data_IF_369956831478
#
_entry.id   IF_369956831478
#
_cell.length_a   1.000
_cell.length_b   1.000
_cell.length_c   1.000
_cell.angle_alpha   90.00
_cell.angle_beta   90.00
_cell.angle_gamma   90.00
#
_symmetry.space_group_name_H-M   'P 1'
#
loop_
_entity.id
_entity.type
_entity.pdbx_description
1 polymer ?
#
# COMPACT_ATOMS: atom_id res chain seq x y z
N UNK A 1 -38.89 -1.39 -8.35
CA UNK A 1 -37.74 -0.34 -8.18
C UNK A 1 -36.46 -1.07 -7.12
N UNK A 2 -36.24 -1.93 -7.23
CA UNK A 2 -35.53 -2.69 -6.00
C UNK A 2 -33.85 -3.01 -6.14
N UNK A 3 -33.65 -3.11 -7.23
CA UNK A 3 -32.76 -4.14 -7.71
C UNK A 3 -30.96 -3.00 -8.14
N UNK A 4 -31.75 -1.94 -8.15
CA UNK A 4 -30.07 -0.99 -8.17
C UNK A 4 -29.56 -0.62 -6.53
N UNK A 5 -30.18 -0.74 -5.69
CA UNK A 5 -29.53 -0.19 -4.11
C UNK A 5 -29.22 -1.61 -3.40
N UNK A 6 -29.02 -2.56 -4.14
CA UNK A 6 -28.08 -3.52 -3.16
C UNK A 6 -26.68 -3.63 -3.84
N UNK A 7 -26.55 -3.70 -5.30
CA UNK A 7 -25.51 -3.51 -6.37
C UNK A 7 -24.45 -2.37 -5.60
N UNK A 8 -25.67 -1.34 -5.30
CA UNK A 8 -24.80 -0.13 -5.10
C UNK A 8 -23.69 0.34 -3.32
N UNK A 9 -24.26 -0.41 -2.95
CA UNK A 9 -23.97 -1.23 -1.68
C UNK A 9 -23.11 -2.09 -1.65
N UNK A 10 -23.26 -2.73 -2.74
CA UNK A 10 -21.96 -4.18 -2.03
C UNK A 10 -20.74 -3.43 -3.17
N UNK A 11 -20.54 -2.93 -4.06
CA UNK A 11 -19.65 -1.67 -4.60
C UNK A 11 -19.23 -0.78 -3.56
N UNK A 12 -19.83 -0.17 -2.64
CA UNK A 12 -19.49 0.66 -1.84
C UNK A 12 -18.58 0.43 -0.60
N UNK A 13 -18.98 -1.00 0.32
CA UNK A 13 -18.27 -1.67 0.75
C UNK A 13 -17.16 -2.55 0.21
N UNK A 14 -16.86 -3.15 -1.24
CA UNK A 14 -15.52 -3.79 -1.56
C UNK A 14 -14.97 -2.48 -1.64
N UNK A 15 -15.16 -1.07 -2.45
CA UNK A 15 -14.66 0.29 -2.50
C UNK A 15 -13.88 0.72 -1.21
N UNK A 16 -14.59 0.40 -0.13
CA UNK A 16 -13.97 0.79 0.98
C UNK A 16 -13.41 -0.33 1.60
N UNK A 17 -13.53 -1.62 1.45
CA UNK A 17 -12.20 -2.83 1.79
C UNK A 17 -10.82 -2.31 1.30
N UNK A 18 -11.31 -2.05 -0.44
CA UNK A 18 -10.17 -2.00 -1.28
C UNK A 18 -9.41 -0.68 -1.00
N UNK A 19 -9.68 0.58 -0.17
CA UNK A 19 -9.30 1.61 0.08
C UNK A 19 -8.22 1.25 1.29
N UNK A 20 -9.01 0.74 2.58
CA UNK A 20 -8.69 0.39 3.39
C UNK A 20 -7.32 -0.30 3.42
N UNK A 21 -7.41 -1.59 2.30
CA UNK A 21 -6.36 -2.34 2.38
C UNK A 21 -5.69 -2.04 1.54
N UNK A 22 -5.76 -0.87 0.29
CA UNK A 22 -4.88 -0.38 -0.40
C UNK A 22 -3.94 0.80 0.58
N UNK A 23 -5.18 1.16 1.77
CA UNK A 23 -3.82 1.59 2.83
C UNK A 23 -3.16 0.73 3.67
N UNK A 24 -3.31 -0.33 4.31
CA UNK A 24 -2.11 -0.92 5.02
C UNK A 24 -1.54 -1.88 3.67
N UNK A 25 -1.73 -1.73 2.91
CA UNK A 25 -0.56 -2.22 1.88
C UNK A 25 0.22 -1.58 1.02
N UNK A 26 0.18 -0.38 1.06
CA UNK A 26 1.13 0.60 0.27
C UNK A 26 0.97 2.08 1.36
N UNK A 27 1.19 1.85 3.38
CA UNK A 27 1.16 2.94 3.65
C UNK A 27 2.59 2.49 4.10
N UNK A 28 3.55 3.90 3.25
CA UNK A 28 5.06 3.71 3.85
C UNK A 28 5.28 3.45 4.83
N UNK A 29 5.05 3.95 5.97
CA UNK A 29 5.67 4.03 7.18
C UNK A 29 5.06 2.02 7.76
N UNK A 30 4.34 1.48 7.21
CA UNK A 30 4.41 0.38 7.60
C UNK A 30 5.11 -0.79 6.88
N UNK A 31 5.29 -0.06 5.34
CA UNK A 31 5.77 -1.01 5.13
C UNK A 31 7.48 -0.76 5.27
N UNK A 32 7.63 0.22 5.31
CA UNK A 32 9.28 0.85 6.16
C UNK A 32 9.43 -0.20 7.45
N UNK A 33 8.68 -0.15 8.70
CA UNK A 33 8.44 -0.87 9.66
C UNK A 33 8.72 -2.57 8.95
N UNK A 34 7.92 -3.18 7.94
CA UNK A 34 8.23 -4.36 7.82
C UNK A 34 9.43 -4.91 7.26
N UNK A 35 9.41 -4.13 6.64
CA UNK A 35 11.48 -3.85 6.24
C UNK A 35 12.54 -4.31 7.24
N UNK A 36 12.29 -3.65 8.01
CA UNK A 36 13.07 -2.73 9.30
C UNK A 36 12.72 -4.24 10.49
N UNK A 37 11.98 -5.11 10.53
CA UNK A 37 11.88 -6.39 10.96
C UNK A 37 11.89 -7.53 10.45
N UNK A 38 12.09 -7.74 9.17
CA UNK A 38 12.62 -8.13 7.95
C UNK A 38 13.95 -8.31 8.50
N UNK A 39 14.83 -7.22 8.25
CA UNK A 39 16.18 -7.13 8.57
C UNK A 39 16.83 -7.54 9.76
N UNK A 40 15.73 -7.53 10.98
CA UNK A 40 15.73 -7.68 12.16
C UNK A 40 15.83 -9.36 12.23
N UNK A 41 14.75 -10.16 11.86
CA UNK A 41 15.06 -11.39 11.70
C UNK A 41 15.81 -11.68 11.06
N UNK A 42 16.62 -11.75 10.03
CA UNK A 42 17.48 -12.13 9.42
C UNK A 42 18.99 -12.47 10.49
N UNK A 43 18.85 -10.87 10.41
CA UNK A 43 20.12 -10.42 11.48
C UNK A 43 20.35 -11.25 12.80
N UNK A 44 19.14 -12.20 13.56
CA UNK A 44 19.33 -12.52 14.21
C UNK A 44 19.42 -14.25 14.23
N UNK A 45 19.06 -14.11 12.84
CA UNK A 45 19.31 -15.61 12.18
C UNK A 45 18.09 -16.35 12.18
N UNK A 46 17.04 -15.54 12.49
CA UNK A 46 15.23 -16.19 13.24
C UNK A 46 14.57 -16.72 11.64
N UNK A 47 15.17 -16.31 10.19
CA UNK A 47 14.87 -16.55 8.70
C UNK A 47 16.31 -16.91 8.09
N UNK A 48 16.57 -17.51 7.10
CA UNK A 48 17.78 -17.84 6.33
C UNK A 48 17.28 -16.67 5.39
N UNK A 49 18.70 -16.28 4.89
CA UNK A 49 19.06 -15.34 3.81
C UNK A 49 18.09 -15.51 2.48
N UNK A 50 17.88 -16.72 1.76
CA UNK A 50 17.46 -16.54 0.77
C UNK A 50 15.83 -15.94 1.18
N UNK A 51 15.07 -16.17 2.23
CA UNK A 51 13.66 -16.26 2.60
C UNK A 51 13.70 -14.60 3.08
N UNK A 52 14.88 -14.09 3.61
CA UNK A 52 14.72 -12.56 3.79
C UNK A 52 15.37 -11.94 2.57
N UNK A 53 15.75 -12.44 1.48
CA UNK A 53 15.56 -11.74 -0.35
C UNK A 53 14.56 -11.75 -0.35
N UNK A 54 13.73 -12.57 -1.05
CA UNK A 54 12.22 -12.70 -1.67
C UNK A 54 11.80 -12.06 -0.53
N UNK A 55 11.55 -11.80 0.56
CA UNK A 55 10.53 -11.30 1.10
C UNK A 55 10.50 -9.38 0.94
N UNK A 56 11.94 -9.35 0.82
CA UNK A 56 12.25 -7.85 0.86
C UNK A 56 11.68 -7.18 -0.52
N UNK A 57 12.53 -8.26 -1.43
CA UNK A 57 12.14 -7.82 -2.75
C UNK A 57 10.90 -7.59 -3.04
N UNK A 58 9.72 -8.38 -2.32
CA UNK A 58 8.33 -7.91 -2.75
C UNK A 58 7.83 -6.87 -1.76
N UNK A 59 8.63 -6.48 -0.72
CA UNK A 59 8.58 -5.44 0.59
C UNK A 59 8.74 -3.96 -0.85
N UNK A 60 9.97 -3.98 -1.19
CA UNK A 60 10.62 -3.01 -1.99
C UNK A 60 9.86 -2.82 -3.02
N UNK A 61 9.03 -3.51 -4.01
CA UNK A 61 8.31 -3.18 -4.81
C UNK A 61 6.83 -2.93 -4.50
N UNK A 62 6.66 -3.27 -3.40
CA UNK A 62 5.36 -2.47 -2.51
C UNK A 62 5.69 -1.04 -2.38
N UNK A 63 6.61 -0.64 -1.79
CA UNK A 63 7.42 0.62 -1.19
C UNK A 63 7.54 0.99 -2.79
N UNK A 64 8.34 1.24 -3.51
CA UNK A 64 8.03 1.92 -5.01
C UNK A 64 6.64 2.76 -5.40
N UNK A 65 5.77 1.57 -5.11
CA UNK A 65 4.44 1.70 -5.87
C UNK A 65 3.85 2.83 -4.63
N UNK A 66 3.93 2.38 -3.78
CA UNK A 66 3.39 3.64 -2.46
C UNK A 66 4.28 4.71 -2.70
N UNK A 67 5.22 4.96 -3.02
CA UNK A 67 6.12 6.07 -3.35
C UNK A 67 5.93 6.77 -4.73
N UNK A 68 5.43 5.98 -5.67
CA UNK A 68 5.25 6.80 -7.00
C UNK A 68 3.72 7.54 -6.92
N UNK A 69 2.37 6.32 -6.08
CA UNK A 69 1.68 6.81 -5.18
C UNK A 69 1.56 8.67 -5.00
N UNK A 70 2.09 8.62 -3.81
CA UNK A 70 2.79 10.40 -2.88
C UNK A 70 2.76 11.14 -4.00
N UNK A 71 3.95 11.23 -4.94
CA UNK A 71 4.49 11.63 -5.62
C UNK A 71 3.11 12.47 -6.53
N UNK A 72 2.50 11.42 -7.50
CA UNK A 72 1.58 11.28 -8.32
C UNK A 72 0.29 11.84 -7.31
N UNK A 73 -0.11 12.17 -6.26
CA UNK A 73 -1.15 13.26 -5.58
C UNK A 73 -0.25 14.13 -4.85
N UNK A 74 1.03 14.81 -4.84
CA UNK A 74 1.19 15.79 -4.70
C UNK A 74 1.15 16.77 -5.95
N UNK A 75 1.39 15.95 -7.17
CA UNK A 75 1.83 16.43 -8.33
C UNK A 75 0.24 16.99 -8.77
N UNK A 76 -1.02 16.27 -8.49
CA UNK A 76 -2.67 16.54 -8.40
C UNK A 76 -2.86 17.76 -7.68
N UNK A 77 -2.44 17.50 -6.58
CA UNK A 77 -3.09 18.72 -5.75
C UNK A 77 -1.88 20.13 -5.94
N UNK A 78 -0.88 20.29 -6.56
CA UNK A 78 0.05 21.46 -7.16
C UNK A 78 -1.20 21.71 -8.29
N UNK A 79 -1.42 21.06 -9.39
CA UNK A 79 -2.10 21.27 -10.57
C UNK A 79 -3.61 22.08 -10.34
N UNK A 80 -4.14 21.24 -9.25
CA UNK A 80 -5.62 22.23 -8.89
C UNK A 80 -5.20 23.53 -8.14
N UNK A 81 -4.48 23.54 -7.69
CA UNK A 81 -3.77 24.85 -7.16
C UNK A 81 -3.59 26.09 -7.97
N UNK A 82 -2.60 25.66 -8.97
CA UNK A 82 -2.48 26.10 -10.01
C UNK A 82 -3.75 26.91 -10.85
N UNK A 83 -4.67 25.99 -11.15
CA UNK A 83 -5.96 26.17 -12.20
C UNK A 83 -7.13 27.26 -11.77
N UNK A 84 -7.07 27.53 -10.03
CA UNK A 84 -7.88 27.99 -9.33
C UNK A 84 -7.31 29.56 -8.86
#
# INVERSE_FOLDING_TARGET
MLAYGSIKMLTSIARKVKEEADKELYDLPTIEKKLIHLQMMAELGEIPEDVYKEQEEVLLARYEIAKQREIDKWEALIDEKEER
#
